data_IF_244003295014
#
_entry.id   IF_244003295014
#
_cell.length_a   1.000
_cell.length_b   1.000
_cell.length_c   1.000
_cell.angle_alpha   90.00
_cell.angle_beta   90.00
_cell.angle_gamma   90.00
#
_symmetry.space_group_name_H-M   'P 1'
#
loop_
_entity.id
_entity.type
_entity.pdbx_description
1 polymer ?
#
# COMPACT_ATOMS: atom_id res chain seq x y z
N UNK A 1 -15.94 0.06 22.80
CA UNK A 1 -14.99 0.87 22.35
C UNK A 1 -15.42 0.99 20.77
N UNK A 2 -15.17 2.86 20.24
CA UNK A 2 -15.33 3.21 19.00
C UNK A 2 -14.61 2.32 18.14
N UNK A 3 -15.22 2.23 16.61
CA UNK A 3 -14.21 1.98 15.55
C UNK A 3 -12.80 2.18 15.65
N UNK A 4 -12.88 3.36 15.35
CA UNK A 4 -11.15 3.91 15.04
C UNK A 4 -10.19 3.96 16.39
N UNK A 5 -10.88 2.68 17.64
CA UNK A 5 -9.94 2.70 18.85
C UNK A 5 -8.82 1.39 18.33
N UNK A 6 -9.32 0.64 17.79
CA UNK A 6 -8.37 -0.17 16.50
C UNK A 6 -7.09 -0.06 16.31
N UNK A 7 -7.32 1.12 15.57
CA UNK A 7 -5.87 2.00 14.77
C UNK A 7 -6.04 1.03 13.59
N UNK A 8 -6.69 0.38 13.13
CA UNK A 8 -6.28 -0.51 11.85
C UNK A 8 -6.72 -0.07 10.59
N UNK A 9 -7.38 1.56 10.12
CA UNK A 9 -7.31 2.03 8.97
C UNK A 9 -6.58 1.33 7.83
N UNK A 10 -6.95 1.23 7.13
CA UNK A 10 -6.11 0.68 5.86
C UNK A 10 -6.98 0.86 4.36
N UNK A 11 -6.51 0.64 3.46
CA UNK A 11 -7.55 0.84 2.07
C UNK A 11 -7.95 1.82 1.64
N UNK A 12 -7.65 3.00 1.95
CA UNK A 12 -7.42 4.45 2.19
C UNK A 12 -6.96 4.99 0.63
N UNK A 13 -5.73 4.35 0.06
CA UNK A 13 -5.26 4.84 -1.34
C UNK A 13 -4.68 3.64 -1.39
N UNK A 14 -5.63 2.80 -2.19
CA UNK A 14 -5.74 0.96 -2.57
C UNK A 14 -5.20 0.52 -4.29
N UNK A 15 -4.27 -0.47 -3.84
CA UNK A 15 -3.26 -0.56 -5.10
C UNK A 15 -4.46 -1.58 -5.94
N UNK A 16 -4.13 -1.93 -6.99
CA UNK A 16 -4.39 -2.45 -8.37
C UNK A 16 -4.18 -2.31 -10.02
N UNK A 17 -4.48 -3.08 -10.43
CA UNK A 17 -4.15 -3.66 -11.75
C UNK A 17 -5.27 -2.66 -12.81
N UNK A 18 -6.32 -1.94 -12.23
CA UNK A 18 -6.79 -1.06 -12.93
C UNK A 18 -7.10 0.17 -12.18
N UNK A 19 -6.35 1.21 -12.94
CA UNK A 19 -6.21 2.88 -12.31
C UNK A 19 -7.69 3.37 -12.24
N UNK A 20 -8.83 2.71 -12.80
CA UNK A 20 -10.04 3.15 -12.63
C UNK A 20 -10.82 2.79 -10.72
N UNK A 21 -10.30 1.92 -10.60
CA UNK A 21 -10.38 1.19 -9.34
C UNK A 21 -9.38 1.65 -8.26
N UNK A 22 -8.19 1.61 -8.45
CA UNK A 22 -6.91 1.66 -7.58
C UNK A 22 -6.42 3.15 -8.24
N UNK A 23 -5.57 3.38 -7.17
CA UNK A 23 -4.78 4.74 -6.59
C UNK A 23 -3.47 4.86 -7.30
N UNK A 24 -2.97 3.35 -7.08
CA UNK A 24 -1.48 2.72 -6.94
C UNK A 24 -1.68 1.48 -7.97
N UNK A 25 -0.36 1.20 -8.45
CA UNK A 25 -0.20 -0.42 -9.30
C UNK A 25 0.13 -1.01 -8.59
N UNK A 26 0.27 -2.21 -8.37
CA UNK A 26 0.28 -3.26 -7.72
C UNK A 26 2.05 -3.18 -7.26
N UNK A 27 3.20 -2.37 -7.34
CA UNK A 27 4.55 -2.20 -7.21
C UNK A 27 3.98 -1.13 -6.11
N UNK A 28 2.76 0.16 -5.85
CA UNK A 28 2.25 0.77 -4.92
C UNK A 28 2.87 2.25 -5.71
N UNK A 29 3.42 1.91 -7.27
CA UNK A 29 3.63 3.49 -7.59
C UNK A 29 2.21 3.65 -7.51
N UNK A 30 1.92 5.47 -7.47
CA UNK A 30 1.05 6.09 -7.69
C UNK A 30 0.85 6.09 -9.21
N UNK A 31 -0.29 5.57 -10.04
CA UNK A 31 -0.95 5.68 -11.77
C UNK A 31 -0.26 7.09 -12.60
N UNK A 32 -0.56 7.82 -12.00
CA UNK A 32 -0.48 8.97 -12.88
C UNK A 32 0.69 9.76 -12.60
N UNK A 33 1.70 9.19 -11.40
CA UNK A 33 2.62 9.85 -11.34
C UNK A 33 4.14 8.39 -10.96
N UNK A 34 5.31 9.05 -11.39
CA UNK A 34 6.28 8.46 -11.81
C UNK A 34 7.16 8.28 -10.51
N UNK A 35 7.35 9.33 -9.35
CA UNK A 35 8.27 9.10 -8.44
C UNK A 35 6.99 9.16 -6.81
N UNK A 36 5.62 8.85 -7.26
CA UNK A 36 5.41 8.84 -6.16
C UNK A 36 4.80 7.06 -5.40
N UNK A 37 4.84 6.84 -4.82
CA UNK A 37 4.89 5.73 -3.63
C UNK A 37 3.96 5.88 -2.37
N UNK A 38 3.39 5.11 -1.86
CA UNK A 38 2.38 4.82 -0.86
C UNK A 38 2.69 3.37 -0.32
N UNK A 39 3.28 3.38 1.18
CA UNK A 39 3.66 1.89 0.95
C UNK A 39 3.55 1.79 3.06
N UNK A 40 2.15 2.10 3.76
CA UNK A 40 2.03 1.92 4.55
C UNK A 40 0.07 1.13 4.71
N UNK A 41 0.07 0.95 5.74
CA UNK A 41 -1.41 0.23 5.84
C UNK A 41 -3.05 0.40 4.29
N UNK A 42 -2.85 1.81 3.87
CA UNK A 42 -3.80 2.45 3.21
C UNK A 42 -4.22 1.70 1.49
N UNK A 43 -2.45 1.03 1.09
CA UNK A 43 -1.96 0.12 -0.32
C UNK A 43 -2.84 -0.94 -0.10
N UNK A 44 -3.87 -1.47 1.10
CA UNK A 44 -4.01 -3.00 1.34
C UNK A 44 -5.74 -2.75 0.58
N UNK A 45 -5.81 -3.84 -0.46
CA UNK A 45 -7.29 -3.61 -1.32
C UNK A 45 -7.90 -3.84 0.00
N UNK A 46 -7.79 -4.91 1.05
CA UNK A 46 -8.69 -5.84 1.88
C UNK A 46 -7.95 -5.84 3.03
N UNK A 47 -8.20 -5.65 4.48
CA UNK A 47 -7.66 -6.37 6.02
C UNK A 47 -8.35 -7.43 6.44
N UNK A 48 -6.99 -8.00 6.79
CA UNK A 48 -7.47 -9.55 7.53
C UNK A 48 -8.18 -9.32 8.79
N UNK A 49 -8.34 -10.09 9.32
CA UNK A 49 -8.60 -10.12 11.09
C UNK A 49 -7.55 -10.11 12.33
N UNK A 50 -6.42 -9.71 11.45
CA UNK A 50 -4.95 -9.76 12.76
C UNK A 50 -4.34 -8.51 12.35
N UNK A 51 -3.39 -8.11 12.84
CA UNK A 51 -2.43 -6.94 13.00
C UNK A 51 -1.78 -6.74 11.82
N UNK A 52 -1.99 -5.80 11.35
CA UNK A 52 -1.46 -5.52 9.48
C UNK A 52 -0.21 -4.61 9.80
N UNK A 53 0.73 -4.40 10.60
CA UNK A 53 1.84 -3.56 10.83
C UNK A 53 3.04 -4.52 10.19
N UNK A 54 2.80 -5.63 10.27
CA UNK A 54 3.87 -6.75 9.63
C UNK A 54 4.04 -6.94 8.38
N UNK A 55 2.81 -6.74 7.50
CA UNK A 55 2.42 -7.03 6.14
C UNK A 55 3.03 -5.66 5.56
N UNK A 56 2.82 -4.77 6.26
CA UNK A 56 2.96 -2.76 5.55
C UNK A 56 4.42 -2.92 5.71
N UNK A 57 4.89 -3.34 6.36
CA UNK A 57 6.70 -3.38 6.75
C UNK A 57 7.54 -4.47 5.41
N UNK A 58 6.65 -5.46 5.90
CA UNK A 58 7.44 -6.45 4.87
C UNK A 58 6.88 -5.92 3.10
N UNK A 59 5.88 -5.28 2.75
CA UNK A 59 5.14 -4.28 1.50
C UNK A 59 6.17 -3.46 0.98
N UNK A 60 6.58 -2.53 2.43
CA UNK A 60 7.53 -1.50 2.23
C UNK A 60 9.02 -1.72 1.96
N UNK A 61 9.16 -3.03 2.34
CA UNK A 61 10.60 -3.69 1.87
C UNK A 61 10.80 -4.00 0.19
N UNK A 62 9.67 -4.78 0.02
CA UNK A 62 9.32 -5.19 -1.49
C UNK A 62 9.44 -4.06 -2.54
N UNK A 63 8.95 -2.99 -1.94
CA UNK A 63 8.95 -2.13 -2.85
C UNK A 63 9.86 -0.96 -2.98
N UNK A 64 10.53 -1.15 -1.98
CA UNK A 64 12.24 -0.45 -1.18
C UNK A 64 12.93 -1.18 -2.67
N UNK A 65 12.69 -2.43 -2.59
CA UNK A 65 13.89 -3.62 -3.55
C UNK A 65 13.61 -2.76 -5.20
N UNK A 66 12.25 -3.12 -5.47
CA UNK A 66 11.77 -2.27 -6.66
C UNK A 66 12.10 -1.31 -6.96
N UNK A 67 12.00 0.57 -6.16
CA UNK A 67 12.52 1.46 -6.36
C UNK A 67 13.98 1.34 -6.67
N UNK A 68 14.99 0.56 -5.90
CA UNK A 68 16.38 0.43 -6.10
C UNK A 68 16.89 -0.26 -7.36
N UNK A 69 15.93 -1.27 -8.15
CA UNK A 69 16.07 -1.95 -9.30
C UNK A 69 15.77 -0.69 -10.28
N UNK A 70 14.81 0.16 -10.24
CA UNK A 70 14.31 1.34 -11.10
C UNK A 70 15.13 2.62 -11.15
N UNK A 71 16.05 2.99 -10.21
CA UNK A 71 17.37 4.04 -10.07
C UNK A 71 18.20 3.67 -11.05
N UNK A 72 18.51 2.05 -10.53
CA UNK A 72 20.33 1.65 -11.21
C UNK A 72 20.07 1.51 -12.65
#
# INVERSE_FOLDING_TARGET
MPLGATAHQAGTVRFGDDPASSALDVTCKAHDLDTLYVVDTSFFPSIGAVNPSLTAIANALRVGDHIVERLQ
#
